data_IF_982065579693
#
_entry.id   IF_982065579693
#
_cell.length_a   1.000
_cell.length_b   1.000
_cell.length_c   1.000
_cell.angle_alpha   90.00
_cell.angle_beta   90.00
_cell.angle_gamma   90.00
#
_symmetry.space_group_name_H-M   'P 1'
#
loop_
_entity.id
_entity.type
_entity.pdbx_description
1 polymer ?
2 non-polymer ?
3 non-polymer ?
4 water ?
#
# COMPACT_ATOMS: atom_id res chain seq x y z
N UNK A 1 -14.78 -14.06 -8.33
CA UNK A 1 -13.99 -13.38 -9.40
C UNK A 1 -14.48 -11.93 -9.73
N UNK A 2 -15.76 -11.60 -9.43
CA UNK A 2 -16.30 -10.22 -9.57
C UNK A 2 -16.70 -9.67 -8.23
N UNK A 3 -16.29 -8.43 -7.99
CA UNK A 3 -16.98 -7.61 -7.01
C UNK A 3 -16.25 -7.72 -5.70
N UNK A 4 -16.73 -6.98 -4.71
CA UNK A 4 -16.11 -6.86 -3.42
C UNK A 4 -16.13 -8.20 -2.72
N UNK A 5 -15.18 -8.43 -1.83
CA UNK A 5 -14.99 -9.74 -1.23
C UNK A 5 -15.57 -9.86 0.15
N UNK A 6 -15.96 -8.76 0.80
CA UNK A 6 -16.39 -8.78 2.21
C UNK A 6 -17.69 -8.07 2.42
N UNK A 7 -18.48 -8.48 3.44
CA UNK A 7 -19.69 -7.68 3.70
C UNK A 7 -19.35 -6.19 3.99
N UNK A 8 -20.19 -5.31 3.50
CA UNK A 8 -20.03 -3.88 3.68
C UNK A 8 -19.96 -3.48 5.14
N UNK A 9 -20.79 -4.11 5.98
CA UNK A 9 -20.81 -3.79 7.42
C UNK A 9 -19.49 -4.07 8.05
N UNK A 10 -18.85 -5.15 7.65
CA UNK A 10 -17.53 -5.49 8.20
C UNK A 10 -16.50 -4.40 7.90
N UNK A 11 -16.46 -3.97 6.65
CA UNK A 11 -15.50 -2.96 6.22
C UNK A 11 -15.84 -1.58 6.88
N UNK A 12 -17.14 -1.29 7.00
CA UNK A 12 -17.58 -0.04 7.65
C UNK A 12 -17.38 -0.01 9.18
N UNK A 13 -17.35 -1.20 9.79
CA UNK A 13 -17.34 -1.35 11.23
C UNK A 13 -15.96 -1.59 11.78
N UNK A 14 -15.65 -2.83 12.12
CA UNK A 14 -14.26 -3.15 12.59
C UNK A 14 -13.13 -3.14 11.51
N UNK A 15 -13.49 -3.29 10.23
CA UNK A 15 -12.50 -3.49 9.20
C UNK A 15 -12.18 -4.95 8.98
N UNK A 16 -11.48 -5.18 7.87
CA UNK A 16 -10.98 -6.46 7.49
C UNK A 16 -9.47 -6.52 7.77
N UNK A 17 -8.99 -7.58 8.42
CA UNK A 17 -7.55 -7.78 8.71
C UNK A 17 -6.87 -8.76 7.83
N UNK A 18 -5.61 -8.46 7.54
CA UNK A 18 -4.73 -9.33 6.80
C UNK A 18 -3.36 -9.36 7.46
N UNK A 19 -2.66 -10.46 7.35
CA UNK A 19 -1.23 -10.52 7.69
C UNK A 19 -0.39 -10.32 6.45
N UNK A 20 0.36 -9.21 6.42
CA UNK A 20 1.23 -8.88 5.31
C UNK A 20 2.61 -8.41 5.87
N UNK A 21 3.53 -8.06 4.97
CA UNK A 21 4.83 -7.55 5.35
C UNK A 21 4.91 -6.13 4.81
N UNK A 22 5.07 -5.16 5.72
CA UNK A 22 5.26 -3.77 5.33
C UNK A 22 6.66 -3.66 4.72
N UNK A 23 6.77 -2.96 3.58
CA UNK A 23 8.04 -2.91 2.82
C UNK A 23 8.60 -1.50 2.71
N UNK A 24 8.04 -0.58 3.48
CA UNK A 24 8.51 0.79 3.51
C UNK A 24 7.69 1.65 2.55
N UNK A 25 8.17 2.87 2.36
CA UNK A 25 7.52 3.80 1.44
C UNK A 25 8.51 4.66 0.67
N UNK A 26 7.99 5.31 -0.38
CA UNK A 26 8.78 6.15 -1.29
C UNK A 26 8.01 7.43 -1.44
N UNK A 27 8.67 8.54 -1.17
CA UNK A 27 8.07 9.82 -1.27
C UNK A 27 7.52 10.02 -2.68
N UNK A 28 6.32 10.65 -2.77
CA UNK A 28 5.68 10.96 -4.07
C UNK A 28 5.54 12.47 -4.16
N UNK A 29 6.04 13.04 -5.26
CA UNK A 29 6.28 14.48 -5.34
C UNK A 29 5.33 15.19 -6.29
N UNK A 30 4.37 14.47 -6.84
CA UNK A 30 3.30 15.02 -7.67
C UNK A 30 1.96 14.43 -7.23
N UNK A 31 0.91 15.22 -7.37
CA UNK A 31 -0.44 14.75 -7.17
C UNK A 31 -0.77 13.68 -8.18
N UNK A 32 -1.34 12.56 -7.74
CA UNK A 32 -1.71 11.51 -8.69
C UNK A 32 -2.79 11.92 -9.73
N UNK A 33 -3.64 12.86 -9.35
CA UNK A 33 -4.63 13.36 -10.29
C UNK A 33 -4.03 14.13 -11.47
N UNK A 34 -2.82 14.68 -11.30
CA UNK A 34 -2.11 15.37 -12.41
C UNK A 34 -1.57 14.39 -13.45
N UNK A 35 -1.45 13.12 -13.12
CA UNK A 35 -0.89 12.11 -14.01
C UNK A 35 -1.98 11.29 -14.60
N UNK A 36 -1.75 10.81 -15.80
CA UNK A 36 -2.60 9.81 -16.41
C UNK A 36 -2.49 8.48 -15.65
N UNK A 37 -3.46 7.61 -15.89
CA UNK A 37 -3.52 6.31 -15.25
C UNK A 37 -2.28 5.46 -15.55
N UNK A 38 -1.85 5.45 -16.81
CA UNK A 38 -0.69 4.64 -17.20
C UNK A 38 0.55 5.09 -16.41
N UNK A 39 0.70 6.39 -16.26
CA UNK A 39 1.81 6.96 -15.50
C UNK A 39 1.69 6.61 -13.99
N UNK A 40 0.48 6.70 -13.43
CA UNK A 40 0.24 6.32 -12.03
C UNK A 40 0.68 4.88 -11.77
N UNK A 41 0.29 4.01 -12.66
CA UNK A 41 0.69 2.64 -12.61
C UNK A 41 2.21 2.44 -12.66
N UNK A 42 2.90 3.17 -13.55
CA UNK A 42 4.37 3.13 -13.63
C UNK A 42 5.04 3.58 -12.36
N UNK A 43 4.47 4.61 -11.72
CA UNK A 43 5.00 5.12 -10.45
C UNK A 43 4.89 4.02 -9.36
N UNK A 44 3.74 3.39 -9.27
CA UNK A 44 3.64 2.32 -8.26
C UNK A 44 4.57 1.17 -8.55
N UNK A 45 4.71 0.80 -9.82
CA UNK A 45 5.57 -0.32 -10.18
C UNK A 45 7.02 -0.02 -9.78
N UNK A 46 7.44 1.21 -10.08
CA UNK A 46 8.77 1.63 -9.75
C UNK A 46 8.99 1.76 -8.23
N UNK A 47 8.02 2.28 -7.51
CA UNK A 47 8.09 2.28 -6.03
C UNK A 47 8.27 0.85 -5.47
N UNK A 48 7.54 -0.10 -6.03
CA UNK A 48 7.72 -1.51 -5.62
C UNK A 48 9.18 -1.97 -5.90
N UNK A 49 9.70 -1.60 -7.08
CA UNK A 49 11.05 -2.01 -7.46
C UNK A 49 12.07 -1.41 -6.47
N UNK A 50 11.91 -0.12 -6.18
CA UNK A 50 12.83 0.57 -5.26
C UNK A 50 12.97 -0.14 -3.90
N UNK A 51 11.85 -0.50 -3.29
CA UNK A 51 11.88 -1.13 -1.94
C UNK A 51 12.36 -2.59 -1.97
N UNK A 52 12.00 -3.33 -3.01
CA UNK A 52 12.40 -4.74 -3.16
C UNK A 52 13.91 -4.94 -3.37
N UNK A 53 14.56 -3.98 -4.05
CA UNK A 53 15.99 -4.04 -4.26
C UNK A 53 16.78 -3.67 -2.96
N UNK A 54 16.16 -2.93 -2.03
CA UNK A 54 16.80 -2.60 -0.75
C UNK A 54 16.53 -3.56 0.42
N UNK A 55 15.31 -4.09 0.53
CA UNK A 55 14.94 -4.86 1.71
C UNK A 55 15.34 -6.31 1.48
N UNK A 56 16.15 -6.90 2.39
CA UNK A 56 16.55 -8.30 2.20
C UNK A 56 15.35 -9.23 2.14
N UNK A 57 15.38 -10.21 1.28
CA UNK A 57 14.37 -11.27 1.26
C UNK A 57 13.05 -10.88 0.59
N UNK A 58 13.02 -9.68 -0.02
CA UNK A 58 11.86 -9.21 -0.75
C UNK A 58 11.60 -10.14 -1.93
N UNK A 59 10.37 -10.68 -2.04
CA UNK A 59 10.00 -11.63 -3.13
C UNK A 59 10.25 -11.08 -4.55
N UNK A 60 10.04 -9.76 -4.73
CA UNK A 60 10.14 -9.13 -6.05
C UNK A 60 11.51 -8.58 -6.40
N UNK A 61 12.55 -8.87 -5.61
CA UNK A 61 13.90 -8.33 -5.84
C UNK A 61 14.49 -8.69 -7.21
N UNK A 69 20.30 5.29 -14.37
CA UNK A 69 19.56 6.08 -13.41
C UNK A 69 18.06 5.77 -13.43
N UNK A 70 17.48 5.88 -12.26
CA UNK A 70 16.08 5.49 -12.08
C UNK A 70 15.03 6.35 -12.85
N UNK A 71 13.98 5.67 -13.37
CA UNK A 71 12.91 6.38 -14.06
C UNK A 71 11.97 7.11 -13.06
N UNK A 72 11.30 8.18 -13.54
CA UNK A 72 10.25 8.87 -12.78
C UNK A 72 10.78 9.48 -11.49
N UNK A 73 12.02 9.90 -11.53
CA UNK A 73 12.68 10.62 -10.43
C UNK A 73 12.04 12.01 -10.17
N UNK A 74 11.29 12.56 -11.13
CA UNK A 74 10.51 13.81 -10.94
C UNK A 74 9.32 13.58 -10.02
N UNK A 75 8.81 12.35 -10.01
CA UNK A 75 7.63 11.99 -9.23
C UNK A 75 7.97 11.17 -7.99
N UNK A 76 8.95 10.28 -8.09
CA UNK A 76 9.34 9.45 -6.97
C UNK A 76 10.60 9.97 -6.35
N UNK A 77 10.56 10.22 -5.03
CA UNK A 77 11.67 10.79 -4.30
C UNK A 77 12.38 9.74 -3.48
N UNK A 78 12.59 10.06 -2.23
CA UNK A 78 13.39 9.29 -1.30
C UNK A 78 12.60 8.08 -0.74
N UNK A 79 13.32 7.01 -0.39
CA UNK A 79 12.77 5.86 0.33
C UNK A 79 12.90 6.04 1.81
N UNK A 80 11.88 5.61 2.53
CA UNK A 80 11.93 5.44 3.97
C UNK A 80 11.83 3.96 4.31
N UNK A 81 12.94 3.41 4.83
CA UNK A 81 13.03 1.99 5.15
C UNK A 81 12.98 1.63 6.64
N UNK A 82 12.58 2.60 7.47
CA UNK A 82 12.59 2.46 8.95
C UNK A 82 11.85 1.23 9.45
N UNK A 83 10.67 0.98 8.88
CA UNK A 83 9.83 -0.18 9.24
C UNK A 83 9.72 -1.24 8.15
N UNK A 84 10.59 -1.14 7.16
CA UNK A 84 10.55 -2.02 6.01
C UNK A 84 10.92 -3.44 6.44
N UNK A 85 10.20 -4.41 5.93
CA UNK A 85 10.46 -5.80 6.22
C UNK A 85 9.67 -6.35 7.39
N UNK A 86 8.88 -5.52 8.07
CA UNK A 86 8.28 -5.92 9.33
C UNK A 86 6.93 -6.61 9.06
N UNK A 87 6.72 -7.81 9.58
CA UNK A 87 5.36 -8.38 9.51
C UNK A 87 4.37 -7.49 10.25
N UNK A 88 3.19 -7.32 9.68
CA UNK A 88 2.10 -6.53 10.30
C UNK A 88 0.74 -7.16 10.16
N UNK A 89 -0.17 -6.74 11.01
CA UNK A 89 -1.60 -6.88 10.73
C UNK A 89 -2.06 -5.54 10.11
N UNK A 90 -2.52 -5.66 8.87
CA UNK A 90 -3.19 -4.57 8.17
C UNK A 90 -4.66 -4.69 8.38
N UNK A 91 -5.30 -3.63 8.89
CA UNK A 91 -6.77 -3.58 9.04
C UNK A 91 -7.29 -2.49 8.13
N UNK A 92 -8.12 -2.90 7.18
CA UNK A 92 -8.70 -2.01 6.18
C UNK A 92 -10.13 -1.74 6.57
N UNK A 93 -10.41 -0.47 6.89
CA UNK A 93 -11.76 -0.03 7.21
C UNK A 93 -12.06 1.27 6.53
N UNK A 94 -13.33 1.70 6.63
CA UNK A 94 -13.71 3.01 6.16
C UNK A 94 -13.03 4.18 6.87
N UNK A 95 -12.53 4.00 8.10
CA UNK A 95 -11.74 5.06 8.78
C UNK A 95 -10.31 5.17 8.24
N UNK A 96 -9.66 4.04 8.01
CA UNK A 96 -8.22 4.02 7.84
C UNK A 96 -7.68 2.70 7.31
N UNK A 97 -6.43 2.75 6.83
CA UNK A 97 -5.55 1.60 6.71
C UNK A 97 -4.68 1.63 7.95
N UNK A 98 -4.84 0.62 8.80
CA UNK A 98 -4.14 0.54 10.08
C UNK A 98 -3.06 -0.50 9.98
N UNK A 99 -1.84 -0.13 10.33
CA UNK A 99 -0.66 -1.02 10.21
C UNK A 99 -0.12 -1.29 11.60
N UNK A 100 -0.27 -2.54 12.06
CA UNK A 100 0.15 -2.91 13.44
C UNK A 100 1.27 -3.95 13.44
N UNK A 101 2.31 -3.70 14.22
CA UNK A 101 3.51 -4.54 14.32
C UNK A 101 3.24 -5.93 14.98
N UNK A 102 4.25 -6.80 14.90
CA UNK A 102 4.20 -8.21 15.36
C UNK A 102 3.82 -8.51 16.87
N UNK A 103 4.22 -7.58 17.74
CA UNK A 103 3.74 -7.58 19.14
C UNK A 103 2.20 -7.35 19.29
N UNK A 104 1.53 -6.99 18.20
CA UNK A 104 0.11 -6.81 18.16
C UNK A 104 -0.29 -5.65 19.10
N UNK A 105 0.61 -4.65 19.25
CA UNK A 105 0.39 -3.42 20.06
C UNK A 105 0.75 -2.14 19.31
N UNK A 106 1.99 -2.06 18.86
CA UNK A 106 2.57 -0.88 18.26
C UNK A 106 1.98 -0.60 16.89
N UNK A 107 1.59 0.65 16.65
CA UNK A 107 1.02 1.06 15.39
C UNK A 107 2.14 1.69 14.56
N UNK A 108 2.48 1.08 13.45
CA UNK A 108 3.44 1.59 12.45
C UNK A 108 2.87 2.84 11.76
N UNK A 109 1.58 2.80 11.44
CA UNK A 109 0.94 3.87 10.71
C UNK A 109 -0.58 3.66 10.69
N UNK A 110 -1.29 4.75 10.58
CA UNK A 110 -2.72 4.71 10.44
C UNK A 110 -3.06 5.77 9.41
N UNK A 111 -3.35 5.33 8.19
CA UNK A 111 -3.51 6.23 7.07
C UNK A 111 -5.00 6.44 6.90
N UNK A 112 -5.44 7.67 7.11
CA UNK A 112 -6.84 7.96 7.03
C UNK A 112 -7.30 7.73 5.59
N UNK A 113 -8.45 7.07 5.44
CA UNK A 113 -8.97 6.68 4.12
C UNK A 113 -9.16 7.89 3.18
N UNK A 114 -9.49 9.01 3.76
CA UNK A 114 -9.72 10.19 2.96
C UNK A 114 -8.40 10.69 2.36
N UNK A 115 -7.26 10.28 2.93
CA UNK A 115 -5.92 10.63 2.43
C UNK A 115 -5.36 9.71 1.30
N UNK A 116 -6.06 8.64 0.95
CA UNK A 116 -5.58 7.68 -0.01
C UNK A 116 -5.98 8.16 -1.39
N UNK A 117 -5.01 8.35 -2.28
CA UNK A 117 -5.27 8.95 -3.60
C UNK A 117 -5.00 7.99 -4.79
N UNK A 118 -4.47 6.82 -4.51
CA UNK A 118 -4.29 5.79 -5.52
C UNK A 118 -3.97 4.47 -4.82
N UNK A 119 -4.42 3.37 -5.40
CA UNK A 119 -3.97 2.04 -4.98
C UNK A 119 -3.86 1.12 -6.16
N UNK A 120 -2.89 0.20 -6.12
CA UNK A 120 -2.68 -0.72 -7.22
C UNK A 120 -1.87 -1.93 -6.78
N UNK A 121 -1.87 -2.94 -7.64
CA UNK A 121 -1.01 -4.11 -7.51
C UNK A 121 0.21 -3.89 -8.35
N UNK A 122 1.02 -4.94 -8.47
CA UNK A 122 2.19 -4.93 -9.29
C UNK A 122 1.86 -5.52 -10.66
N UNK A 123 2.84 -6.05 -11.30
CA UNK A 123 2.63 -6.68 -12.58
C UNK A 123 2.85 -8.19 -12.32
N UNK A 124 2.83 -9.01 -13.37
CA UNK A 124 3.03 -10.45 -13.12
C UNK A 124 4.29 -10.83 -12.33
N UNK A 125 5.36 -10.04 -12.46
CA UNK A 125 6.58 -10.27 -11.67
C UNK A 125 6.48 -9.76 -10.22
N UNK A 126 5.44 -8.99 -9.91
CA UNK A 126 5.26 -8.40 -8.58
C UNK A 126 3.80 -8.53 -8.16
N UNK A 127 3.23 -9.71 -8.47
CA UNK A 127 1.79 -9.96 -8.29
C UNK A 127 1.36 -10.04 -6.83
N UNK A 128 2.30 -10.27 -5.92
CA UNK A 128 2.00 -10.30 -4.48
C UNK A 128 2.08 -8.95 -3.76
N UNK A 129 2.33 -7.87 -4.52
CA UNK A 129 2.50 -6.53 -3.95
C UNK A 129 1.29 -5.64 -4.10
N UNK A 130 1.10 -4.80 -3.07
CA UNK A 130 0.14 -3.72 -3.04
C UNK A 130 0.84 -2.39 -2.80
N UNK A 131 0.46 -1.37 -3.55
CA UNK A 131 1.02 -0.06 -3.39
C UNK A 131 -0.12 0.89 -3.18
N UNK A 132 -0.01 1.77 -2.21
CA UNK A 132 -1.00 2.86 -2.13
C UNK A 132 -0.32 4.16 -1.78
N UNK A 133 -0.91 5.24 -2.27
CA UNK A 133 -0.41 6.56 -2.07
C UNK A 133 -1.27 7.22 -1.01
N UNK A 134 -0.64 7.67 0.07
CA UNK A 134 -1.32 8.25 1.21
C UNK A 134 -0.63 9.53 1.63
N UNK A 135 -1.21 10.22 2.58
CA UNK A 135 -0.52 11.27 3.38
C UNK A 135 -0.46 10.88 4.87
N UNK A 136 0.63 11.25 5.52
CA UNK A 136 0.68 11.24 6.97
C UNK A 136 1.64 12.33 7.36
N UNK A 137 1.62 12.76 8.64
CA UNK A 137 2.50 13.89 8.97
C UNK A 137 3.99 13.50 8.92
N UNK A 138 4.31 12.22 9.15
CA UNK A 138 5.71 11.71 9.06
C UNK A 138 6.20 11.72 7.61
N UNK A 139 5.48 11.03 6.71
CA UNK A 139 5.95 10.77 5.35
C UNK A 139 5.47 11.72 4.24
N UNK A 140 4.63 12.71 4.59
CA UNK A 140 3.93 13.55 3.58
C UNK A 140 3.15 12.65 2.62
N UNK A 141 3.08 13.03 1.34
CA UNK A 141 2.61 12.13 0.29
C UNK A 141 3.67 11.03 -0.02
N UNK A 142 3.32 9.77 0.23
CA UNK A 142 4.24 8.70 -0.04
C UNK A 142 3.52 7.51 -0.54
N UNK A 143 4.26 6.64 -1.26
CA UNK A 143 3.72 5.43 -1.80
C UNK A 143 4.17 4.29 -0.90
N UNK A 144 3.21 3.71 -0.19
CA UNK A 144 3.44 2.59 0.76
C UNK A 144 3.30 1.22 0.11
N UNK A 145 4.23 0.30 0.41
CA UNK A 145 4.33 -1.00 -0.24
C UNK A 145 4.11 -2.14 0.78
N UNK A 146 3.27 -3.07 0.39
CA UNK A 146 2.94 -4.27 1.18
C UNK A 146 3.22 -5.48 0.34
N UNK A 147 3.86 -6.46 0.95
CA UNK A 147 4.10 -7.75 0.33
C UNK A 147 3.16 -8.71 1.00
N UNK A 148 2.33 -9.35 0.20
CA UNK A 148 1.25 -10.11 0.71
C UNK A 148 1.49 -11.60 0.50
N UNK A 149 0.90 -12.44 1.36
CA UNK A 149 0.87 -13.87 1.06
C UNK A 149 0.11 -14.14 -0.22
N UNK A 150 0.41 -15.28 -0.81
CA UNK A 150 -0.21 -15.66 -2.06
C UNK A 150 -1.70 -15.61 -1.97
N UNK A 151 -2.29 -15.01 -3.00
CA UNK A 151 -3.73 -14.91 -3.07
C UNK A 151 -4.28 -13.62 -2.55
N UNK A 152 -3.64 -13.02 -1.52
CA UNK A 152 -4.27 -11.94 -0.77
C UNK A 152 -4.13 -10.56 -1.39
N UNK A 153 -3.17 -10.37 -2.30
CA UNK A 153 -2.92 -9.01 -2.82
C UNK A 153 -4.18 -8.42 -3.47
N UNK A 154 -4.86 -9.19 -4.28
CA UNK A 154 -6.06 -8.70 -4.98
C UNK A 154 -7.23 -8.45 -4.01
N UNK A 155 -7.32 -9.30 -3.00
CA UNK A 155 -8.27 -9.11 -1.91
C UNK A 155 -7.99 -7.76 -1.24
N UNK A 156 -6.73 -7.50 -0.88
CA UNK A 156 -6.38 -6.27 -0.25
C UNK A 156 -6.71 -5.07 -1.12
N UNK A 157 -6.34 -5.10 -2.39
CA UNK A 157 -6.60 -3.99 -3.28
C UNK A 157 -8.11 -3.75 -3.47
N UNK A 158 -8.87 -4.81 -3.64
CA UNK A 158 -10.31 -4.70 -3.79
C UNK A 158 -10.94 -4.07 -2.54
N UNK A 159 -10.47 -4.52 -1.39
CA UNK A 159 -11.03 -4.08 -0.09
C UNK A 159 -10.64 -2.69 0.26
N UNK A 160 -9.46 -2.25 -0.16
CA UNK A 160 -9.10 -0.85 -0.04
C UNK A 160 -10.10 0.02 -0.83
N UNK A 161 -10.45 -0.40 -2.05
CA UNK A 161 -11.43 0.33 -2.83
C UNK A 161 -12.79 0.34 -2.20
N UNK A 162 -13.21 -0.80 -1.65
CA UNK A 162 -14.48 -0.94 -0.95
C UNK A 162 -14.56 0.02 0.23
N UNK A 163 -13.49 0.10 1.01
CA UNK A 163 -13.43 1.02 2.14
C UNK A 163 -13.48 2.46 1.69
N UNK A 164 -12.78 2.77 0.60
CA UNK A 164 -12.77 4.14 0.11
C UNK A 164 -14.21 4.55 -0.29
N UNK A 165 -14.88 3.66 -0.96
CA UNK A 165 -16.17 3.97 -1.47
C UNK A 165 -17.27 4.06 -0.38
N UNK A 166 -17.19 3.17 0.58
CA UNK A 166 -18.15 3.12 1.69
C UNK A 166 -17.96 4.22 2.73
N UNK A 167 -16.84 4.96 2.67
CA UNK A 167 -16.47 5.98 3.66
C UNK A 167 -17.52 7.07 3.71
X LIG B 1 -13.43 0.45 -6.07
X LIG B 1 -14.26 -0.46 -5.29
X LIG B 1 -13.93 1.87 -5.94
X LIG B 1 -13.48 2.54 -4.78
X LIG C 1 10.13 9.74 3.24
X LIG C 1 11.09 9.10 2.38
X LIG C 1 8.77 9.80 2.54
X LIG C 1 8.38 11.16 2.26
X LIG D 1 -23.50 -2.06 -2.45
X LIG D 1 -22.68 -3.07 -1.89
X LIG D 1 -22.94 -0.71 -2.13
X LIG D 1 -23.89 -0.02 -1.30
X LIG E 1 -4.46 15.55 -3.48
X LIG E 1 -4.05 16.80 -4.06
X LIG E 1 -3.63 14.42 -4.06
X LIG E 1 -2.24 14.64 -3.76
X LIG F 1 4.71 -12.09 2.56
X LIG F 1 6.06 -11.81 2.96
X LIG F 1 3.74 -11.67 3.67
X LIG F 1 3.85 -12.49 4.85
X LIG G 1 -24.23 -1.22 3.15
X LIG G 1 -24.60 -2.51 2.61
X LIG G 1 -24.25 -0.23 2.01
X LIG G 1 -23.93 1.09 2.49
X LIG H 1 -17.48 2.74 11.30
#
# INVERSE_FOLDING_TARGET
SMGWLHPNDKVMGPGVSYLVRYMGCVEVLQSMRALDFNTRTQVTREAISLVCEAVPGAKGATRRRKPCSRPLSSILGRSNLKFAGMPITLTVSTSSLNLMAADCKQIIANHHMQSISFASGGDPDTAEYVAYVAKDPVNQRACHILECPEGLAQDVISTIGQAFELR
EDO C1 O1 C2 O2
EDO C1 O1 C2 O2
EDO C1 O1 C2 O2
EDO C1 O1 C2 O2
EDO C1 O1 C2 O2
EDO C1 O1 C2 O2
NA NA
#
